data_IF_688733074298
#
_entry.id   IF_688733074298
#
_cell.length_a   1.000
_cell.length_b   1.000
_cell.length_c   1.000
_cell.angle_alpha   90.00
_cell.angle_beta   90.00
_cell.angle_gamma   90.00
#
_symmetry.space_group_name_H-M   'P 1'
#
loop_
_entity.id
_entity.type
_entity.pdbx_description
1 polymer ?
#
# COMPACT_ATOMS: atom_id res chain seq x y z
N UNK A 1 0.87 19.10 -5.99
CA UNK A 1 1.31 19.34 -7.17
C UNK A 1 1.78 18.20 -7.79
N UNK A 2 2.64 17.68 -6.08
CA UNK A 2 3.27 16.08 -6.36
C UNK A 2 2.94 15.16 -6.78
N UNK A 3 1.33 15.27 -5.63
CA UNK A 3 0.28 13.59 -6.41
C UNK A 3 -0.21 13.85 -8.28
N UNK A 4 -0.40 14.93 -8.45
CA UNK A 4 -0.56 15.27 -9.97
C UNK A 4 0.44 14.81 -10.95
N UNK A 5 1.48 15.37 -10.39
CA UNK A 5 2.61 14.81 -11.09
C UNK A 5 3.07 13.15 -11.28
N UNK A 6 3.02 12.54 -10.14
CA UNK A 6 2.84 11.03 -9.68
C UNK A 6 1.67 10.40 -10.29
N UNK A 7 0.02 10.80 -11.03
CA UNK A 7 -0.84 10.02 -11.64
C UNK A 7 -0.37 10.39 -12.73
N UNK A 8 0.67 11.52 -13.52
CA UNK A 8 0.96 11.26 -14.79
C UNK A 8 2.02 10.88 -15.33
N UNK A 9 2.99 10.19 -14.48
CA UNK A 9 3.87 9.78 -14.53
C UNK A 9 3.31 8.17 -14.66
N UNK A 10 2.27 7.48 -13.64
CA UNK A 10 2.04 5.99 -13.55
C UNK A 10 1.02 5.99 -14.71
N UNK A 11 0.79 7.09 -15.38
CA UNK A 11 -0.14 7.19 -16.90
C UNK A 11 0.88 7.05 -18.11
N UNK A 12 1.66 7.61 -17.75
CA UNK A 12 3.16 7.04 -18.89
C UNK A 12 3.85 6.05 -18.74
N UNK A 13 3.75 5.27 -17.84
CA UNK A 13 4.40 4.16 -17.52
C UNK A 13 3.69 3.06 -18.67
N UNK A 14 2.48 3.18 -17.67
CA UNK A 14 1.19 2.72 -18.86
C UNK A 14 1.07 2.33 -20.02
N UNK A 15 0.91 3.37 -20.50
CA UNK A 15 1.19 3.95 -22.08
C UNK A 15 2.39 3.58 -22.54
N UNK A 16 3.36 3.50 -22.11
CA UNK A 16 5.01 3.02 -22.32
C UNK A 16 4.98 1.13 -22.66
N UNK A 17 4.43 0.82 -21.27
CA UNK A 17 3.78 -0.72 -21.43
C UNK A 17 3.18 -1.44 -22.49
N UNK A 18 2.18 -0.68 -22.79
CA UNK A 18 0.73 -0.54 -23.84
C UNK A 18 1.48 -0.81 -25.11
N UNK A 19 2.26 0.18 -25.63
CA UNK A 19 3.03 0.02 -26.54
C UNK A 19 4.56 -0.52 -26.69
N UNK A 20 4.86 -1.62 -25.62
CA UNK A 20 5.84 -2.25 -25.53
C UNK A 20 4.91 -3.71 -26.20
N UNK A 21 3.84 -4.03 -25.58
CA UNK A 21 3.23 -5.17 -25.70
C UNK A 21 2.58 -4.88 -26.82
N UNK A 22 2.48 -4.05 -27.61
CA UNK A 22 1.73 -3.80 -29.11
C UNK A 22 2.88 -4.22 -29.96
N UNK A 23 3.67 -3.65 -30.01
CA UNK A 23 4.90 -3.63 -30.38
C UNK A 23 5.46 -5.56 -30.52
N UNK A 24 5.38 -6.49 -29.52
CA UNK A 24 5.58 -7.27 -28.91
C UNK A 24 4.40 -8.36 -29.84
N UNK A 25 3.51 -7.78 -29.79
CA UNK A 25 1.99 -9.01 -30.63
C UNK A 25 2.07 -8.00 -31.91
N UNK A 26 2.56 -7.18 -32.56
CA UNK A 26 2.92 -7.24 -34.10
C UNK A 26 4.28 -7.81 -34.54
N UNK A 27 5.13 -8.01 -33.74
CA UNK A 27 6.67 -8.70 -34.36
C UNK A 27 6.06 -10.43 -34.64
N UNK A 28 4.82 -10.83 -34.55
CA UNK A 28 3.90 -12.44 -35.37
C UNK A 28 3.50 -11.78 -36.88
N UNK A 29 3.88 -10.38 -37.19
CA UNK A 29 3.38 -10.00 -38.73
C UNK A 29 4.53 -8.72 -39.00
N UNK A 30 5.35 -9.96 -40.41
CA UNK A 30 6.27 -9.15 -41.20
C UNK A 30 5.47 -7.90 -41.63
N UNK A 31 5.75 -7.08 -41.88
CA UNK A 31 5.97 -6.03 -42.90
C UNK A 31 6.57 -4.44 -42.83
N UNK A 32 7.49 -4.22 -43.45
CA UNK A 32 7.86 -2.32 -43.59
C UNK A 32 7.39 -1.54 -43.35
N UNK A 33 6.89 -0.67 -42.30
CA UNK A 33 6.82 0.76 -42.68
C UNK A 33 7.39 1.75 -41.32
N UNK A 34 9.01 2.04 -41.97
CA UNK A 34 9.28 3.15 -41.88
C UNK A 34 8.63 4.19 -42.10
N UNK A 35 8.08 4.99 -41.51
CA UNK A 35 7.35 6.77 -41.58
C UNK A 35 7.64 7.05 -40.72
N UNK A 36 8.41 7.45 -39.55
CA UNK A 36 9.03 8.63 -38.95
C UNK A 36 8.69 9.79 -40.07
N UNK A 37 7.71 10.07 -40.27
CA UNK A 37 8.14 11.59 -40.57
C UNK A 37 7.85 12.45 -39.55
N UNK A 38 9.18 12.96 -39.02
CA UNK A 38 9.26 13.93 -37.81
C UNK A 38 8.67 15.40 -39.12
N UNK A 39 7.66 15.82 -39.42
CA UNK A 39 7.99 16.94 -39.61
C UNK A 39 7.96 18.07 -38.47
N UNK A 40 9.43 18.26 -38.71
CA UNK A 40 9.47 19.52 -37.76
C UNK A 40 9.05 20.47 -37.69
N UNK A 41 7.99 20.93 -37.00
CA UNK A 41 7.52 22.21 -37.00
C UNK A 41 7.57 22.23 -35.70
N UNK A 42 8.64 23.12 -35.24
CA UNK A 42 9.51 23.52 -34.20
C UNK A 42 9.04 24.76 -33.47
N UNK A 43 7.44 25.08 -33.82
CA UNK A 43 7.10 26.73 -33.01
C UNK A 43 5.75 26.31 -32.37
N UNK A 44 5.31 24.89 -31.87
CA UNK A 44 4.19 25.45 -31.37
C UNK A 44 3.84 24.06 -30.23
N UNK A 45 4.78 23.20 -29.46
CA UNK A 45 5.17 22.73 -28.53
C UNK A 45 4.36 23.39 -27.48
N UNK A 46 3.00 22.66 -26.51
CA UNK A 46 2.53 23.02 -25.37
C UNK A 46 3.57 23.31 -24.38
N UNK A 47 3.39 24.07 -23.43
CA UNK A 47 4.42 23.58 -22.30
C UNK A 47 4.06 21.98 -21.67
N UNK A 48 2.98 21.58 -21.51
CA UNK A 48 2.47 20.39 -21.18
C UNK A 48 3.30 19.63 -22.31
N UNK A 49 3.23 19.35 -23.50
CA UNK A 49 3.92 18.49 -24.34
C UNK A 49 5.44 18.42 -23.72
N UNK A 50 6.09 19.86 -24.05
CA UNK A 50 7.15 19.66 -23.23
C UNK A 50 7.50 19.00 -22.23
N UNK A 51 7.06 18.85 -21.33
CA UNK A 51 7.14 18.30 -19.45
C UNK A 51 6.41 16.78 -19.78
N UNK A 52 5.76 16.67 -20.58
CA UNK A 52 5.49 15.04 -20.93
C UNK A 52 6.73 14.38 -21.74
N UNK A 53 7.27 14.93 -22.44
CA UNK A 53 8.36 14.59 -23.25
C UNK A 53 10.11 14.55 -22.31
N UNK A 54 9.77 15.55 -21.40
CA UNK A 54 10.94 15.56 -20.30
C UNK A 54 10.78 14.47 -19.26
N UNK A 55 9.30 14.11 -19.21
CA UNK A 55 8.52 12.50 -18.09
C UNK A 55 9.33 11.29 -18.56
N UNK A 56 8.77 11.33 -19.69
CA UNK A 56 9.46 10.11 -20.94
C UNK A 56 10.42 9.70 -20.87
N UNK A 57 11.53 10.87 -21.00
CA UNK A 57 13.17 10.37 -21.46
C UNK A 57 13.65 10.14 -19.38
N UNK A 58 13.32 11.13 -18.58
CA UNK A 58 13.44 10.77 -17.46
C UNK A 58 13.32 9.22 -17.16
N UNK A 59 11.92 8.55 -17.02
CA UNK A 59 11.07 7.11 -16.98
C UNK A 59 12.57 6.51 -18.21
N UNK A 60 12.45 6.38 -19.10
CA UNK A 60 13.30 5.63 -20.17
C UNK A 60 14.45 5.69 -19.58
N UNK A 61 15.43 6.86 -18.67
CA UNK A 61 16.67 6.81 -18.09
C UNK A 61 16.75 6.08 -17.04
N UNK A 62 15.65 5.69 -16.30
CA UNK A 62 15.88 5.44 -14.77
C UNK A 62 15.71 3.68 -15.29
N UNK A 63 14.76 3.28 -15.99
CA UNK A 63 14.38 1.82 -16.72
C UNK A 63 15.75 1.78 -17.45
N UNK A 64 16.73 2.47 -18.26
CA UNK A 64 18.02 1.46 -18.88
C UNK A 64 18.76 1.43 -17.34
N UNK A 65 18.97 2.63 -16.64
CA UNK A 65 19.96 2.57 -14.94
C UNK A 65 19.19 1.08 -14.18
N UNK A 66 18.53 1.07 -14.19
CA UNK A 66 17.81 -0.03 -13.33
C UNK A 66 18.57 -1.28 -13.81
N UNK A 67 18.06 -1.35 -15.32
CA UNK A 67 18.62 -2.49 -16.37
C UNK A 67 19.81 -3.11 -15.89
N UNK A 68 20.89 -2.05 -16.30
CA UNK A 68 22.40 -2.14 -16.17
C UNK A 68 22.53 -2.60 -14.64
N UNK A 69 22.16 -2.00 -13.45
CA UNK A 69 22.28 -1.97 -12.03
C UNK A 69 22.18 -3.77 -12.32
N UNK A 70 20.69 -4.40 -12.48
CA UNK A 70 20.15 -5.55 -12.32
C UNK A 70 21.26 -6.29 -12.89
N UNK A 71 21.67 -6.10 -14.02
CA UNK A 71 23.00 -6.54 -14.94
C UNK A 71 24.07 -6.98 -14.21
N UNK A 72 24.91 -5.69 -13.55
CA UNK A 72 25.93 -5.49 -12.74
C UNK A 72 25.88 -6.83 -11.92
N UNK A 73 24.56 -6.70 -11.18
CA UNK A 73 24.72 -7.50 -9.75
C UNK A 73 24.64 -8.73 -9.93
N UNK A 74 24.04 -9.55 -11.36
CA UNK A 74 23.58 -10.82 -11.22
C UNK A 74 24.76 -11.50 -11.32
N UNK A 75 25.51 -11.28 -12.37
CA UNK A 75 26.52 -12.33 -12.17
C UNK A 75 27.55 -12.64 -10.26
N UNK A 76 27.32 -11.50 -9.90
CA UNK A 76 27.84 -11.69 -8.39
C UNK A 76 26.92 -12.47 -7.87
N UNK A 77 25.13 -12.34 -7.96
CA UNK A 77 24.84 -13.23 -6.97
C UNK A 77 24.92 -14.96 -7.36
N UNK A 78 24.92 -14.84 -8.99
CA UNK A 78 24.87 -15.92 -9.35
C UNK A 78 26.05 -16.58 -9.25
N UNK A 79 27.07 -16.04 -9.39
CA UNK A 79 28.67 -17.03 -9.27
C UNK A 79 29.70 -16.35 -8.29
N UNK A 80 29.16 -15.40 -7.65
CA UNK A 80 30.60 -14.86 -6.21
C UNK A 80 30.52 -16.19 -5.48
N UNK A 81 31.41 -15.75 -4.65
CA UNK A 81 31.49 -16.72 -3.22
C UNK A 81 30.86 -16.29 -2.14
N UNK A 82 30.66 -16.89 -1.08
CA UNK A 82 29.68 -16.20 -0.43
C UNK A 82 29.85 -15.59 0.58
N UNK A 83 31.49 -14.26 0.44
CA UNK A 83 32.13 -13.28 1.02
C UNK A 83 31.42 -12.42 -0.34
N UNK A 84 31.28 -12.76 -1.61
CA UNK A 84 31.52 -11.25 -2.29
C UNK A 84 29.68 -11.25 -2.42
N UNK A 85 28.75 -12.38 -2.08
CA UNK A 85 27.21 -12.06 -2.08
C UNK A 85 26.86 -11.53 -0.83
N UNK A 86 27.36 -11.50 0.48
CA UNK A 86 27.48 -10.69 1.29
C UNK A 86 27.59 -9.58 1.93
N UNK A 87 28.50 -9.30 0.93
CA UNK A 87 29.72 -8.00 1.43
C UNK A 87 28.87 -7.01 0.45
N UNK A 88 28.63 -7.20 -1.16
CA UNK A 88 27.53 -6.44 -1.65
C UNK A 88 26.40 -6.23 -1.26
N UNK A 89 25.67 -7.63 -1.27
CA UNK A 89 24.17 -7.28 0.02
C UNK A 89 24.18 -6.76 0.81
N UNK A 90 25.19 -6.38 1.86
CA UNK A 90 25.17 -5.31 3.14
C UNK A 90 25.26 -4.50 2.36
N UNK A 91 26.26 -3.74 1.52
CA UNK A 91 26.46 -2.36 0.92
C UNK A 91 25.38 -2.52 0.39
N UNK A 92 24.30 -3.05 0.10
CA UNK A 92 23.06 -2.71 -1.11
C UNK A 92 21.91 -2.05 -0.07
N UNK A 93 22.39 -2.62 1.34
CA UNK A 93 21.18 -2.48 2.38
C UNK A 93 21.20 -1.32 2.92
N UNK A 94 22.76 -1.28 3.48
CA UNK A 94 23.69 0.31 3.69
C UNK A 94 22.77 1.16 3.14
N UNK A 95 22.98 1.51 2.06
CA UNK A 95 22.21 2.19 0.79
C UNK A 95 20.76 2.48 1.07
N UNK A 96 20.54 1.29 1.29
CA UNK A 96 18.34 1.48 1.12
C UNK A 96 18.14 1.86 2.73
N UNK A 97 18.93 1.92 3.57
CA UNK A 97 18.48 2.17 5.22
C UNK A 97 18.90 3.50 5.38
N UNK A 98 19.84 4.19 4.12
CA UNK A 98 20.24 5.36 4.63
C UNK A 98 19.88 6.48 3.55
N UNK A 99 19.28 5.70 2.41
CA UNK A 99 18.78 6.61 1.11
C UNK A 99 17.78 6.65 0.37
N UNK A 100 17.21 4.69 0.38
CA UNK A 100 16.19 4.38 0.07
C UNK A 100 14.74 4.60 0.75
N UNK A 101 15.27 4.03 1.71
CA UNK A 101 14.00 4.28 3.27
C UNK A 101 13.58 5.58 3.80
N UNK A 102 14.39 6.48 4.00
CA UNK A 102 14.17 7.94 3.54
C UNK A 102 13.26 8.56 2.76
N UNK A 103 13.47 7.97 1.55
CA UNK A 103 13.05 8.44 0.48
C UNK A 103 11.75 9.01 0.26
N UNK A 104 11.19 9.21 0.20
CA UNK A 104 9.50 9.22 0.14
C UNK A 104 8.90 9.04 -1.27
N UNK A 105 8.19 7.66 -1.13
CA UNK A 105 7.64 7.22 -2.38
C UNK A 105 8.26 6.97 -3.39
N UNK A 106 9.50 6.54 -2.87
CA UNK A 106 10.73 5.49 -4.09
C UNK A 106 9.87 4.73 -4.17
N UNK A 107 9.26 4.30 -6.10
CA UNK A 107 9.22 3.48 -6.95
C UNK A 107 9.52 1.99 -7.36
N UNK A 108 11.00 2.15 -7.48
CA UNK A 108 11.61 1.30 -8.57
C UNK A 108 12.92 0.70 -7.88
N UNK A 109 13.64 1.85 -7.44
CA UNK A 109 15.21 1.28 -6.86
C UNK A 109 14.98 0.28 -5.72
N UNK A 110 13.94 0.74 -4.99
CA UNK A 110 14.12 -0.75 -4.16
C UNK A 110 14.37 -2.04 -5.01
N UNK A 111 13.51 -1.68 -5.86
CA UNK A 111 13.42 -3.35 -6.30
C UNK A 111 15.12 -4.13 -6.75
N UNK A 112 15.81 -3.37 -6.52
CA UNK A 112 17.24 -4.24 -6.85
C UNK A 112 17.50 -5.05 -5.39
N UNK A 113 17.17 -4.36 -4.25
CA UNK A 113 16.93 -5.29 -2.89
C UNK A 113 15.76 -6.33 -2.95
N UNK A 114 14.65 -5.97 -3.35
CA UNK A 114 13.39 -6.90 -3.66
C UNK A 114 14.14 -8.23 -4.20
N UNK A 115 14.73 -8.28 -5.23
CA UNK A 115 15.40 -8.89 -6.29
C UNK A 115 16.73 -9.88 -5.48
N UNK A 116 17.30 -9.37 -5.28
CA UNK A 116 18.28 -9.55 -4.70
C UNK A 116 18.31 -10.59 -3.39
N UNK A 117 17.58 -9.78 -2.36
CA UNK A 117 17.21 -10.08 -1.14
C UNK A 117 16.59 -11.99 -0.89
N UNK A 118 15.94 -12.29 -2.21
CA UNK A 118 14.90 -13.19 -1.78
C UNK A 118 16.08 -14.43 -2.99
N UNK A 119 17.26 -14.52 -3.28
CA UNK A 119 18.06 -15.55 -3.62
C UNK A 119 18.59 -16.48 -2.88
N UNK A 120 18.53 -16.35 -1.60
CA UNK A 120 18.91 -17.49 -0.19
C UNK A 120 18.17 -17.23 0.62
N UNK A 121 17.80 -17.72 1.81
CA UNK A 121 17.33 -17.63 3.20
C UNK A 121 18.00 -16.83 3.91
N UNK A 122 19.23 -16.88 4.11
CA UNK A 122 19.87 -15.86 4.48
C UNK A 122 19.96 -14.01 4.02
N UNK A 123 19.79 -13.94 2.58
CA UNK A 123 19.61 -13.04 2.39
C UNK A 123 18.16 -12.24 2.85
N UNK A 124 17.04 -13.05 2.77
CA UNK A 124 15.89 -12.72 3.27
C UNK A 124 15.40 -12.66 4.56
N UNK A 125 16.23 -13.34 5.74
CA UNK A 125 16.96 -13.33 6.97
C UNK A 125 17.22 -11.61 7.37
N UNK A 126 18.33 -11.46 6.35
CA UNK A 126 18.84 -9.79 6.58
C UNK A 126 17.98 -8.77 6.11
N UNK A 127 17.02 -8.92 4.84
CA UNK A 127 16.35 -7.56 4.54
C UNK A 127 15.38 -7.67 5.37
N UNK A 128 14.56 -8.93 5.86
CA UNK A 128 13.29 -8.92 7.14
C UNK A 128 14.32 -8.67 8.12
N UNK A 129 14.89 -9.10 8.98
CA UNK A 129 15.67 -8.74 10.44
C UNK A 129 15.85 -7.34 10.10
N UNK A 130 16.53 -6.56 9.51
CA UNK A 130 16.90 -5.15 8.97
C UNK A 130 15.91 -4.14 9.08
N UNK A 131 14.62 -4.23 8.33
CA UNK A 131 13.61 -3.73 8.79
C UNK A 131 12.43 -4.00 9.49
N UNK A 132 12.32 -5.31 9.96
CA UNK A 132 11.69 -5.59 11.66
C UNK A 132 12.59 -4.47 12.59
N UNK A 133 13.92 -4.24 12.42
CA UNK A 133 15.07 -3.51 12.98
C UNK A 133 14.79 -2.30 13.53
N UNK A 134 14.61 -1.55 12.31
CA UNK A 134 14.64 -0.08 11.82
C UNK A 134 12.73 -0.20 12.52
N UNK A 135 11.89 -1.04 12.20
CA UNK A 135 10.36 -0.51 12.37
C UNK A 135 10.52 -0.74 14.23
N UNK A 136 10.86 -1.49 14.49
CA UNK A 136 10.55 -1.70 16.16
C UNK A 136 11.40 -1.21 17.19
N UNK A 137 12.20 -0.93 16.68
CA UNK A 137 13.30 -0.27 17.81
C UNK A 137 12.53 0.94 18.06
N UNK A 138 12.65 0.99 19.67
CA UNK A 138 11.88 2.56 19.89
C UNK A 138 13.05 3.43 20.35
N UNK A 139 14.22 3.35 20.51
CA UNK A 139 15.10 4.51 20.34
C UNK A 139 16.04 4.64 19.65
N UNK A 140 16.27 5.79 19.00
CA UNK A 140 17.12 6.52 18.06
C UNK A 140 16.74 6.62 16.58
N UNK A 141 15.18 6.06 16.47
CA UNK A 141 15.26 6.05 15.08
C UNK A 141 13.69 6.50 14.49
N UNK A 142 14.12 7.61 14.09
CA UNK A 142 12.83 8.70 13.50
C UNK A 142 11.48 8.17 13.45
N UNK A 143 10.21 8.14 13.53
CA UNK A 143 9.09 8.01 13.88
C UNK A 143 8.96 7.16 12.16
N UNK A 144 8.70 8.35 10.83
CA UNK A 144 8.64 8.11 9.55
C UNK A 144 9.78 7.01 9.03
N UNK A 145 10.70 6.79 9.36
CA UNK A 145 11.41 5.64 9.13
C UNK A 145 11.11 4.71 9.53
N UNK A 146 10.23 4.08 10.74
CA UNK A 146 10.03 3.07 11.47
C UNK A 146 8.35 2.74 10.81
N UNK A 147 7.78 3.67 10.25
CA UNK A 147 6.90 3.66 9.31
C UNK A 147 7.10 3.11 8.09
N UNK A 148 7.89 3.46 7.62
CA UNK A 148 8.15 2.95 6.55
C UNK A 148 8.57 1.73 6.21
N UNK A 149 9.68 1.39 7.37
CA UNK A 149 10.28 -0.04 7.76
C UNK A 149 9.08 -1.07 7.98
N UNK A 150 8.37 -0.70 8.80
CA UNK A 150 7.03 -1.54 8.51
C UNK A 150 6.47 -1.75 7.17
N UNK A 151 6.26 -0.91 6.37
CA UNK A 151 5.12 -0.95 5.42
C UNK A 151 6.56 -1.89 4.32
N UNK A 152 7.71 -1.52 3.93
CA UNK A 152 8.62 -2.45 3.69
C UNK A 152 8.66 -3.71 3.83
N UNK A 153 8.71 -3.72 5.27
CA UNK A 153 8.95 -5.84 5.58
C UNK A 153 7.47 -6.22 5.51
N UNK A 154 6.28 -5.68 5.35
CA UNK A 154 5.56 -5.77 4.42
C UNK A 154 5.10 -6.39 3.64
N UNK A 155 5.27 -5.18 2.97
CA UNK A 155 5.19 -4.99 1.38
C UNK A 155 6.39 -6.79 0.74
N UNK A 156 7.30 -6.44 1.32
CA UNK A 156 8.42 -7.56 0.87
C UNK A 156 8.10 -9.15 1.18
N UNK A 157 7.02 -9.60 2.41
CA UNK A 157 7.02 -10.45 2.44
C UNK A 157 5.61 -11.17 2.10
N UNK A 158 4.66 -9.97 1.56
CA UNK A 158 3.46 -9.79 0.79
C UNK A 158 3.99 -10.47 -0.66
N UNK A 159 4.92 -10.01 -0.88
CA UNK A 159 5.19 -9.88 -2.91
C UNK A 159 6.39 -10.62 -2.93
N UNK A 160 6.99 -11.27 -2.02
CA UNK A 160 8.28 -12.22 -2.73
C UNK A 160 7.95 -13.39 -2.65
N UNK A 161 8.01 -14.17 -3.95
CA UNK A 161 7.67 -14.91 -4.47
C UNK A 161 8.66 -16.59 -3.73
N UNK A 162 9.82 -16.25 -3.56
CA UNK A 162 10.94 -17.20 -3.01
C UNK A 162 10.56 -16.75 -1.77
N UNK A 163 9.83 -16.72 -0.54
CA UNK A 163 10.16 -15.89 0.85
C UNK A 163 9.20 -17.68 1.36
N UNK A 164 9.62 -17.90 2.16
CA UNK A 164 9.24 -19.53 2.49
C UNK A 164 7.83 -18.80 3.52
N UNK A 165 6.91 -19.57 3.63
CA UNK A 165 5.57 -20.02 4.62
C UNK A 165 6.05 -19.48 6.16
N UNK A 166 7.47 -20.71 6.79
CA UNK A 166 7.98 -20.09 7.71
C UNK A 166 8.26 -18.60 8.11
N UNK A 167 8.48 -17.75 7.55
CA UNK A 167 9.05 -16.82 6.97
C UNK A 167 8.09 -15.62 7.45
N UNK A 168 7.13 -15.70 6.43
CA UNK A 168 5.82 -15.15 6.68
C UNK A 168 5.09 -14.98 7.83
N UNK A 169 5.11 -16.39 8.90
CA UNK A 169 4.52 -16.89 9.83
C UNK A 169 5.41 -15.82 11.17
N UNK A 170 6.84 -15.68 11.10
CA UNK A 170 7.34 -15.07 11.79
C UNK A 170 7.33 -13.96 11.67
N UNK A 171 7.59 -13.28 10.37
CA UNK A 171 6.65 -12.00 10.37
C UNK A 171 5.68 -11.83 10.97
N UNK A 172 4.97 -12.25 10.51
CA UNK A 172 3.24 -12.20 11.10
C UNK A 172 3.41 -11.88 12.35
N UNK A 173 3.98 -12.85 13.44
CA UNK A 173 4.06 -13.01 14.99
C UNK A 173 4.87 -12.10 15.36
N UNK A 174 5.78 -11.74 14.45
CA UNK A 174 6.53 -10.45 15.04
C UNK A 174 5.48 -9.29 14.93
N UNK A 175 5.46 -8.91 13.80
CA UNK A 175 4.41 -7.57 13.89
C UNK A 175 3.23 -7.76 14.84
N UNK A 176 2.36 -8.72 14.52
CA UNK A 176 1.17 -8.83 15.50
C UNK A 176 1.89 -8.78 17.02
N UNK A 177 2.82 -9.44 17.30
CA UNK A 177 3.36 -9.39 18.75
C UNK A 177 3.36 -7.55 19.32
N UNK A 178 4.32 -7.09 18.42
CA UNK A 178 4.61 -5.70 18.73
C UNK A 178 2.79 -4.74 18.37
N UNK A 179 2.04 -4.87 17.64
CA UNK A 179 1.01 -4.56 17.74
C UNK A 179 -0.04 -4.75 18.89
N UNK A 180 0.20 -5.92 19.38
CA UNK A 180 -0.56 -6.17 20.68
C UNK A 180 0.29 -5.30 22.09
N UNK A 181 1.52 -5.51 21.59
CA UNK A 181 1.95 -4.70 22.77
C UNK A 181 1.69 -3.33 23.16
N UNK A 182 1.57 -2.91 21.64
CA UNK A 182 1.13 -1.22 21.39
C UNK A 182 -0.64 -1.02 21.90
N UNK A 183 -0.95 -1.63 21.61
CA UNK A 183 -2.35 -1.80 22.24
C UNK A 183 -2.62 -2.37 23.77
N UNK A 184 -1.73 -2.92 24.30
CA UNK A 184 -2.10 -3.38 26.04
C UNK A 184 -1.28 -1.88 26.50
N UNK A 185 -0.27 -1.04 26.24
CA UNK A 185 -0.15 -0.01 26.46
C UNK A 185 -0.82 1.22 26.27
N UNK A 186 -1.65 1.03 25.46
CA UNK A 186 -1.98 2.72 24.79
C UNK A 186 -3.28 2.50 24.56
N UNK A 187 -4.10 1.63 24.47
CA UNK A 187 -5.62 1.29 24.92
C UNK A 187 -5.98 1.65 26.25
N UNK A 188 -5.87 1.01 27.34
CA UNK A 188 -6.38 2.01 28.48
C UNK A 188 -6.72 3.27 28.95
N UNK A 189 -4.99 3.89 28.34
CA UNK A 189 -5.61 5.39 28.01
C UNK A 189 -6.56 5.80 26.97
N UNK A 190 -7.04 5.50 25.75
CA UNK A 190 -7.49 5.74 24.54
C UNK A 190 -8.75 5.63 24.57
N UNK A 191 -9.21 6.96 23.87
CA UNK A 191 -10.44 7.77 23.69
C UNK A 191 -11.13 7.24 22.41
N UNK A 192 -10.52 6.56 21.38
CA UNK A 192 -10.80 6.27 20.20
C UNK A 192 -9.98 6.67 19.44
N UNK A 193 -9.99 6.19 17.74
CA UNK A 193 -9.25 6.12 16.59
C UNK A 193 -8.32 7.53 16.77
N UNK A 194 -6.90 7.56 16.91
CA UNK A 194 -6.33 8.80 16.40
C UNK A 194 -5.39 8.54 15.12
N UNK A 195 -4.83 8.61 14.58
CA UNK A 195 -4.03 8.72 13.61
C UNK A 195 -2.91 8.78 13.87
N UNK A 196 -2.39 10.52 14.28
CA UNK A 196 -1.34 10.84 14.42
C UNK A 196 -1.03 10.21 15.76
N UNK A 197 -1.22 10.09 17.10
CA UNK A 197 -1.17 9.57 18.11
C UNK A 197 -0.23 8.17 18.22
N UNK A 198 -1.30 7.65 17.37
CA UNK A 198 -1.27 5.81 17.56
C UNK A 198 -0.51 5.27 16.33
N UNK A 199 -0.19 6.22 14.95
CA UNK A 199 0.60 6.26 13.99
C UNK A 199 1.01 4.87 13.52
N UNK A 200 2.22 4.25 14.60
CA UNK A 200 2.76 3.03 14.24
C UNK A 200 2.07 1.64 14.62
N UNK A 201 0.96 2.16 15.23
CA UNK A 201 -0.03 0.93 15.83
C UNK A 201 -1.04 1.03 14.58
N UNK A 202 -1.45 1.75 13.92
CA UNK A 202 -1.82 1.91 12.68
C UNK A 202 -1.43 1.35 11.51
N UNK A 203 -0.05 1.80 11.19
CA UNK A 203 1.05 1.04 10.36
C UNK A 203 1.22 -0.21 10.55
N UNK A 204 1.12 -1.10 11.04
CA UNK A 204 1.25 -2.43 12.32
C UNK A 204 0.05 -3.29 11.52
N UNK A 205 -1.06 -2.88 11.99
CA UNK A 205 -2.17 -2.76 11.59
C UNK A 205 -2.34 -3.43 10.67
N UNK A 206 -2.28 -1.73 9.19
CA UNK A 206 -2.17 -2.54 7.92
C UNK A 206 -1.32 -3.37 7.25
N UNK A 207 0.36 -3.64 7.76
CA UNK A 207 1.09 -4.38 7.65
C UNK A 207 0.42 -5.70 7.72
N UNK A 208 -0.18 -5.81 8.61
CA UNK A 208 -0.50 -7.41 9.57
C UNK A 208 -1.95 -7.57 8.02
N UNK A 209 -3.19 -6.93 8.14
CA UNK A 209 -4.02 -6.71 7.24
C UNK A 209 -3.34 -7.20 5.79
N UNK A 210 -2.39 -6.41 5.21
CA UNK A 210 -2.03 -6.78 3.94
C UNK A 210 -1.08 -7.82 3.69
N UNK A 211 -0.65 -8.46 4.64
CA UNK A 211 0.53 -9.58 4.61
C UNK A 211 -0.84 -10.56 4.51
N UNK A 212 -2.04 -10.58 5.38
CA UNK A 212 -3.13 -11.51 5.36
C UNK A 212 -3.85 -11.66 4.18
N UNK A 213 -4.04 -10.63 3.70
CA UNK A 213 -4.85 -10.50 2.02
C UNK A 213 -3.73 -11.45 1.07
N UNK A 214 -2.79 -11.20 1.19
CA UNK A 214 -1.89 -11.87 -0.20
C UNK A 214 -1.33 -13.02 0.53
N UNK A 215 -1.30 -13.48 2.06
CA UNK A 215 -0.46 -14.77 2.13
C UNK A 215 -1.28 -15.29 3.17
N UNK A 216 -2.47 -15.39 3.25
CA UNK A 216 -3.45 -16.01 4.37
C UNK A 216 -3.03 -17.51 4.02
N UNK A 217 -2.59 -18.68 3.04
CA UNK A 217 -2.74 -19.51 2.60
C UNK A 217 -1.25 -20.33 3.37
N UNK A 218 -0.15 -19.45 3.34
CA UNK A 218 1.13 -19.09 4.37
C UNK A 218 0.50 -19.48 5.77
N UNK A 219 -0.64 -18.63 6.38
CA UNK A 219 -0.73 -18.76 7.67
C UNK A 219 -1.63 -19.89 7.83
N UNK A 220 -2.25 -20.99 7.08
CA UNK A 220 -2.66 -21.88 7.33
C UNK A 220 -1.45 -22.96 7.38
N UNK A 221 -1.60 -23.84 8.67
CA UNK A 221 -0.81 -24.76 9.05
C UNK A 221 -1.52 -26.29 8.54
N UNK A 222 -0.92 -26.94 7.84
CA UNK A 222 -1.42 -28.60 7.72
C UNK A 222 -1.74 -29.16 8.66
N UNK A 223 -2.78 -29.51 8.91
CA UNK A 223 -3.13 -30.60 9.72
C UNK A 223 -2.93 -31.86 9.45
N UNK A 224 -2.61 -32.51 10.36
CA UNK A 224 -1.64 -33.76 10.15
C UNK A 224 -2.00 -34.74 9.19
N UNK A 225 -2.95 -35.01 8.58
CA UNK A 225 -3.30 -35.53 7.32
C UNK A 225 -2.72 -35.73 6.40
N UNK A 226 -1.69 -36.33 5.86
CA UNK A 226 -1.14 -36.80 4.79
C UNK A 226 -1.84 -35.86 3.76
N UNK A 227 -2.92 -36.35 3.25
CA UNK A 227 -3.54 -36.07 2.01
C UNK A 227 -4.06 -34.77 1.67
N UNK A 228 -3.54 -33.87 2.52
CA UNK A 228 -4.47 -32.49 2.52
C UNK A 228 -3.05 -31.64 1.76
N UNK A 229 -3.01 -31.29 0.78
CA UNK A 229 -2.07 -30.54 -0.21
C UNK A 229 -2.35 -29.61 -0.46
N UNK A 230 -1.68 -28.77 0.44
CA UNK A 230 -2.10 -26.64 0.33
C UNK A 230 -2.20 -26.31 -1.07
N UNK A 231 -1.16 -26.85 -1.68
CA UNK A 231 -1.44 -26.29 -3.60
C UNK A 231 -2.77 -26.73 -3.89
N UNK A 232 -3.60 -27.91 -3.58
CA UNK A 232 -4.62 -28.11 -4.17
C UNK A 232 -5.77 -27.45 -3.69
N UNK A 233 -5.22 -26.24 -2.95
CA UNK A 233 -6.61 -25.26 -2.28
C UNK A 233 -6.86 -24.32 -3.43
N UNK A 234 -6.43 -24.34 -4.62
CA UNK A 234 -6.76 -23.69 -5.60
C UNK A 234 -7.70 -24.12 -6.34
N UNK A 235 -8.57 -25.14 -6.10
CA UNK A 235 -9.90 -25.29 -6.74
C UNK A 235 -11.09 -24.91 -5.44
N UNK A 236 -12.02 -23.75 -5.92
CA UNK A 236 -13.10 -23.53 -5.14
C UNK A 236 -13.79 -24.41 -4.79
N UNK A 237 -13.60 -25.35 -5.25
CA UNK A 237 -15.09 -26.89 -5.15
C UNK A 237 -14.66 -27.97 -3.48
N UNK A 238 -13.34 -27.49 -3.08
CA UNK A 238 -12.90 -28.15 -1.42
C UNK A 238 -12.95 -26.83 -0.51
N UNK A 239 -13.19 -25.92 -0.21
CA UNK A 239 -13.76 -24.98 0.64
C UNK A 239 -15.02 -25.00 1.14
N UNK A 240 -16.02 -25.75 0.92
CA UNK A 240 -17.18 -26.09 0.97
C UNK A 240 -17.40 -26.50 2.65
N UNK A 241 -17.68 -25.47 3.31
CA UNK A 241 -17.52 -25.47 4.36
C UNK A 241 -16.77 -26.22 5.74
N UNK A 242 -15.34 -26.10 5.17
CA UNK A 242 -14.10 -26.81 5.93
C UNK A 242 -13.53 -25.53 6.67
N UNK A 243 -13.57 -26.33 7.92
CA UNK A 243 -12.52 -25.36 9.41
C UNK A 243 -11.15 -25.47 8.75
N UNK A 244 -10.46 -23.97 8.45
CA UNK A 244 -9.29 -23.89 8.26
C UNK A 244 -8.33 -24.06 9.53
N UNK A 245 -6.95 -24.56 9.76
CA UNK A 245 -6.02 -25.02 10.72
C UNK A 245 -5.35 -23.97 10.55
N UNK A 246 -5.28 -22.08 11.10
CA UNK A 246 -4.65 -21.44 10.58
C UNK A 246 -3.30 -21.58 12.16
N UNK A 247 -2.16 -20.99 11.95
CA UNK A 247 -1.21 -20.96 12.81
C UNK A 247 -1.42 -20.42 14.25
N UNK A 248 -1.15 -21.15 14.79
CA UNK A 248 -1.50 -20.33 16.66
C UNK A 248 -1.08 -19.34 17.09
N UNK A 249 -2.53 -18.52 17.74
CA UNK A 249 -2.29 -17.03 18.16
C UNK A 249 -2.65 -16.01 17.26
N UNK A 250 -2.97 -16.42 15.53
CA UNK A 250 -3.15 -15.67 14.87
C UNK A 250 -4.54 -15.21 14.49
N UNK A 251 -5.70 -15.96 15.51
CA UNK A 251 -7.30 -15.56 15.28
C UNK A 251 -7.01 -14.38 16.61
N UNK A 252 -6.22 -14.98 17.72
CA UNK A 252 -6.51 -13.97 19.10
C UNK A 252 -6.04 -12.91 18.71
N UNK A 253 -4.67 -12.58 18.12
CA UNK A 253 -3.72 -11.43 18.17
C UNK A 253 -5.02 -10.25 17.15
N UNK A 254 -5.44 -11.22 15.88
CA UNK A 254 -6.09 -10.11 15.26
C UNK A 254 -7.48 -9.87 15.45
N UNK A 255 -8.24 -10.62 16.44
CA UNK A 255 -9.54 -10.84 16.99
C UNK A 255 -9.21 -9.22 18.14
N UNK A 256 -8.00 -9.42 19.60
CA UNK A 256 -7.59 -8.65 20.00
C UNK A 256 -7.49 -7.21 19.62
N UNK A 257 -7.12 -6.99 18.73
CA UNK A 257 -6.21 -5.88 18.08
C UNK A 257 -7.86 -5.15 17.29
N UNK A 258 -8.80 -5.98 16.49
CA UNK A 258 -9.44 -5.39 15.76
C UNK A 258 -10.74 -5.05 16.26
N UNK A 259 -11.07 -5.67 17.51
CA UNK A 259 -11.97 -5.35 18.40
C UNK A 259 -11.75 -4.20 19.49
N UNK A 260 -10.79 -3.36 19.63
CA UNK A 260 -9.87 -2.59 20.51
C UNK A 260 -10.48 -1.34 20.59
N UNK A 261 -10.19 -0.83 21.18
CA UNK A 261 -10.54 0.98 21.37
C UNK A 261 -9.83 1.86 20.22
N UNK A 262 -8.40 1.07 20.42
CA UNK A 262 -7.94 1.85 19.18
C UNK A 262 -8.37 1.90 17.57
N UNK A 263 -9.23 0.84 17.11
CA UNK A 263 -9.91 0.47 16.13
C UNK A 263 -9.52 0.54 14.59
N UNK A 264 -8.39 0.16 14.35
CA UNK A 264 -7.53 0.15 13.09
C UNK A 264 -8.43 -0.18 12.04
N UNK A 265 -9.72 -0.69 12.28
CA UNK A 265 -10.46 -0.70 11.04
C UNK A 265 -10.78 0.23 10.51
N UNK A 266 -10.85 1.44 11.06
CA UNK A 266 -11.34 2.42 10.43
C UNK A 266 -10.32 3.62 10.29
N UNK A 267 -9.21 3.65 10.26
CA UNK A 267 -7.89 3.90 10.36
C UNK A 267 -7.65 3.38 9.16
N UNK A 268 -6.96 2.01 8.71
CA UNK A 268 -5.88 1.48 7.47
C UNK A 268 -6.82 1.96 6.74
N UNK A 269 -6.14 1.62 5.85
CA UNK A 269 -6.94 1.85 4.29
C UNK A 269 -8.37 1.23 3.90
N UNK A 270 -9.12 1.96 3.09
CA UNK A 270 -10.24 1.33 2.93
C UNK A 270 -10.28 0.04 2.24
N UNK A 271 -9.88 0.42 0.92
CA UNK A 271 -9.61 -0.70 0.15
C UNK A 271 -8.55 -2.22 0.66
N UNK A 272 -7.91 -1.87 1.64
CA UNK A 272 -7.27 -2.96 2.86
C UNK A 272 -8.17 -3.52 3.10
N UNK A 273 -8.75 -2.72 4.24
CA UNK A 273 -9.89 -3.37 5.19
C UNK A 273 -11.19 -3.96 4.38
N UNK A 274 -11.38 -3.69 3.33
CA UNK A 274 -12.30 -4.21 2.43
C UNK A 274 -11.99 -5.77 2.03
N UNK A 275 -10.50 -5.47 1.30
CA UNK A 275 -10.40 -7.06 0.82
C UNK A 275 -10.26 -7.52 2.44
N UNK A 276 -9.62 -7.18 3.46
CA UNK A 276 -9.35 -8.27 4.64
C UNK A 276 -10.90 -9.09 4.98
N UNK A 277 -11.86 -8.07 4.88
CA UNK A 277 -13.39 -8.41 5.31
C UNK A 277 -14.09 -9.50 4.30
N UNK A 278 -13.73 -9.32 3.24
CA UNK A 278 -13.81 -10.15 2.05
C UNK A 278 -13.64 -11.53 2.12
N UNK A 279 -12.06 -11.72 2.18
CA UNK A 279 -11.16 -12.84 2.54
C UNK A 279 -11.57 -13.58 3.69
N UNK A 280 -11.86 -12.59 4.80
CA UNK A 280 -11.51 -13.13 5.93
C UNK A 280 -13.52 -13.63 6.19
N UNK A 281 -14.23 -13.34 5.75
CA UNK A 281 -15.71 -14.18 5.59
C UNK A 281 -15.67 -15.30 4.66
N UNK A 282 -15.39 -14.94 3.45
CA UNK A 282 -14.81 -16.48 2.63
C UNK A 282 -14.30 -17.67 3.47
N UNK A 283 -13.03 -17.30 3.83
CA UNK A 283 -12.23 -18.45 4.27
C UNK A 283 -12.54 -18.67 5.86
N UNK A 284 -14.10 -18.18 6.34
CA UNK A 284 -14.92 -18.61 7.60
C UNK A 284 -13.43 -18.49 8.67
N UNK A 285 -12.53 -17.17 9.25
CA UNK A 285 -11.60 -16.68 9.40
C UNK A 285 -12.39 -15.74 10.74
N UNK A 286 -13.29 -15.03 10.24
CA UNK A 286 -13.46 -13.87 11.17
C UNK A 286 -14.95 -13.17 10.38
N UNK A 287 -15.94 -12.86 11.23
CA UNK A 287 -17.01 -11.65 10.38
C UNK A 287 -17.22 -10.51 10.75
N UNK A 288 -16.56 -9.46 10.20
CA UNK A 288 -16.49 -8.26 10.42
C UNK A 288 -17.20 -6.83 10.30
N UNK A 289 -18.18 -7.33 9.12
CA UNK A 289 -18.89 -6.72 8.58
C UNK A 289 -19.81 -5.53 9.55
N UNK A 290 -20.40 -6.58 10.58
CA UNK A 290 -21.07 -5.66 11.40
C UNK A 290 -20.48 -4.29 12.56
N UNK A 291 -19.41 -4.78 12.19
CA UNK A 291 -18.30 -3.76 13.31
C UNK A 291 -17.84 -2.76 12.17
N UNK A 292 -17.84 -3.19 10.74
CA UNK A 292 -17.32 -1.88 9.52
C UNK A 292 -18.23 -0.93 9.18
N UNK A 293 -19.96 -1.36 9.27
CA UNK A 293 -20.95 -0.47 9.53
C UNK A 293 -21.19 0.16 10.38
N UNK A 294 -20.45 -0.13 11.81
CA UNK A 294 -20.55 0.62 13.19
C UNK A 294 -19.89 1.89 13.00
N UNK A 295 -18.43 1.44 12.43
CA UNK A 295 -17.31 2.35 11.81
C UNK A 295 -17.65 3.25 11.11
N UNK A 296 -18.54 3.00 9.68
CA UNK A 296 -19.35 4.69 9.18
C UNK A 296 -19.93 5.17 10.22
N UNK A 297 -20.25 5.06 11.06
CA UNK A 297 -21.26 5.89 12.10
C UNK A 297 -19.87 6.57 13.11
N UNK A 298 -18.73 6.22 12.84
CA UNK A 298 -17.73 7.10 13.86
C UNK A 298 -17.22 8.31 13.15
N UNK A 299 -16.99 9.29 13.59
CA UNK A 299 -16.10 10.45 12.49
C UNK A 299 -14.75 10.76 13.48
N UNK A 300 -13.91 10.15 12.92
CA UNK A 300 -12.35 10.51 12.86
C UNK A 300 -11.94 12.15 14.03
N UNK A 301 -12.76 13.04 13.24
CA UNK A 301 -12.24 14.09 13.62
C UNK A 301 -12.30 14.71 14.73
N UNK A 302 -13.61 13.78 15.64
CA UNK A 302 -14.42 14.44 16.71
C UNK A 302 -13.17 13.77 17.67
N UNK A 303 -12.01 12.53 17.78
CA UNK A 303 -11.19 12.54 18.55
C UNK A 303 -10.01 13.77 18.57
N UNK A 304 -9.64 14.35 17.83
CA UNK A 304 -8.63 15.47 17.61
C UNK A 304 -9.09 16.14 18.54
N UNK A 305 -9.94 16.82 18.81
CA UNK A 305 -10.09 17.98 19.48
C UNK A 305 -9.90 17.94 20.97
N UNK A 306 -10.00 16.35 21.74
CA UNK A 306 -9.45 16.21 22.88
C UNK A 306 -8.17 16.21 23.64
N UNK A 307 -7.07 16.15 22.97
CA UNK A 307 -5.77 16.58 23.40
C UNK A 307 -4.94 17.93 23.37
N UNK A 308 -5.92 18.68 22.38
CA UNK A 308 -5.27 20.47 22.01
C UNK A 308 -5.28 20.95 23.40
N UNK A 309 -6.26 20.64 24.36
CA UNK A 309 -6.41 21.41 25.70
C UNK A 309 -5.54 21.30 27.00
N UNK A 310 -4.33 20.14 26.87
CA UNK A 310 -3.91 19.58 28.25
C UNK A 310 -2.23 19.70 27.72
N UNK A 311 -1.79 19.97 26.94
CA UNK A 311 -0.17 20.39 26.73
C UNK A 311 0.06 21.66 25.61
N UNK A 312 0.19 22.51 26.25
CA UNK A 312 0.51 23.78 26.18
C UNK A 312 2.31 24.14 25.70
N UNK A 313 2.76 23.35 24.98
CA UNK A 313 4.05 23.59 25.00
C UNK A 313 4.45 22.67 23.39
N UNK A 314 4.05 22.51 22.35
CA UNK A 314 4.10 22.74 20.96
C UNK A 314 3.58 23.41 19.78
N UNK A 315 3.40 24.43 19.98
CA UNK A 315 2.45 25.29 19.11
C UNK A 315 2.93 25.16 17.43
N UNK A 316 2.22 24.27 16.52
CA UNK A 316 2.16 24.14 15.41
C UNK A 316 1.74 23.03 14.62
N UNK A 317 1.23 23.10 13.14
CA UNK A 317 0.54 21.74 12.68
C UNK A 317 -0.59 20.82 13.19
N UNK A 318 -1.51 21.80 13.96
CA UNK A 318 -3.11 21.39 13.40
C UNK A 318 -4.11 22.83 13.94
N UNK A 319 -3.94 23.50 13.00
CA UNK A 319 -4.89 24.81 13.01
C UNK A 319 -5.81 23.64 11.96
N UNK A 320 -6.97 23.57 11.77
CA UNK A 320 -7.75 23.24 11.00
C UNK A 320 -8.20 24.10 10.01
N UNK A 321 -7.09 23.86 8.64
CA UNK A 321 -7.18 25.02 7.77
C UNK A 321 -8.11 24.71 7.04
N UNK A 322 -8.67 25.52 6.13
CA UNK A 322 -9.99 25.05 5.30
C UNK A 322 -9.86 24.04 4.64
N UNK A 323 -8.60 23.41 4.29
CA UNK A 323 -8.15 22.35 3.37
C UNK A 323 -8.62 21.08 3.99
N UNK A 324 -8.44 20.88 5.53
CA UNK A 324 -8.80 20.11 6.04
C UNK A 324 -10.30 19.33 6.29
N UNK A 325 -11.06 20.93 6.00
CA UNK A 325 -12.96 20.62 6.03
C UNK A 325 -12.88 19.72 4.36
N UNK A 326 -12.18 19.96 3.14
CA UNK A 326 -12.21 19.66 1.84
C UNK A 326 -11.79 18.13 1.70
N UNK A 327 -10.83 17.14 2.32
CA UNK A 327 -10.79 16.13 2.09
C UNK A 327 -11.54 15.00 3.10
N UNK A 328 -12.34 15.50 3.85
CA UNK A 328 -12.80 14.67 4.24
C UNK A 328 -12.41 13.44 5.62
N UNK A 329 -13.09 12.63 5.45
CA UNK A 329 -12.54 11.62 6.29
C UNK A 329 -10.78 10.69 5.88
N UNK A 330 -10.34 11.04 4.57
CA UNK A 330 -9.40 10.51 4.22
C UNK A 330 -7.92 11.09 4.70
N UNK A 331 -8.50 12.14 5.29
CA UNK A 331 -7.02 12.69 6.00
C UNK A 331 -6.33 11.65 6.95
N UNK A 332 -7.54 10.97 7.62
CA UNK A 332 -7.75 10.36 8.72
C UNK A 332 -7.11 8.83 8.63
N UNK A 333 -6.95 8.68 7.45
CA UNK A 333 -7.04 7.10 7.16
C UNK A 333 -5.76 7.05 6.78
N UNK A 334 -4.68 6.02 6.67
CA UNK A 334 -3.85 5.60 6.00
C UNK A 334 -4.11 5.04 4.51
N UNK A 335 -3.21 5.84 3.48
CA UNK A 335 -3.16 5.22 2.27
C UNK A 335 -3.13 3.82 2.37
N UNK A 336 -2.98 3.10 1.21
CA UNK A 336 -2.63 1.96 0.47
C UNK A 336 -1.42 1.61 -0.32
N UNK A 337 -0.28 2.95 0.10
CA UNK A 337 0.90 2.59 -0.28
C UNK A 337 1.56 1.68 -0.11
N UNK A 338 2.25 0.66 -0.82
CA UNK A 338 3.62 -0.22 -0.19
C UNK A 338 4.60 -0.38 -1.57
N UNK A 339 5.56 -0.27 -0.84
CA UNK A 339 6.80 -0.25 -1.67
C UNK A 339 7.00 -1.10 -3.01
N UNK A 340 6.53 -2.25 -2.85
CA UNK A 340 6.69 -3.20 -3.88
C UNK A 340 5.41 -3.21 -4.56
N UNK A 341 4.54 -2.24 -4.45
CA UNK A 341 3.24 -2.78 -5.97
C UNK A 341 4.33 -2.51 -7.15
N UNK A 342 3.47 -3.06 -8.07
CA UNK A 342 3.65 -3.66 -9.61
C UNK A 342 4.91 -2.86 -10.02
N UNK A 343 5.58 -3.39 -10.17
CA UNK A 343 7.34 -3.09 -10.95
C UNK A 343 6.58 -2.74 -12.49
N UNK A 344 6.89 -1.29 -13.13
CA UNK A 344 6.29 -0.99 -13.70
C UNK A 344 7.00 -0.13 -15.39
N UNK A 345 8.43 -0.73 -15.02
CA UNK A 345 9.21 -0.29 -15.98
C UNK A 345 9.80 -1.54 -17.31
N UNK A 346 9.54 -1.07 -18.35
CA UNK A 346 9.02 -2.09 -19.24
C UNK A 346 10.66 -2.93 -19.56
N UNK A 347 11.70 -2.30 -19.85
CA UNK A 347 12.98 -2.89 -20.23
C UNK A 347 13.83 -3.97 -19.03
N UNK A 348 13.27 -3.15 -17.28
CA UNK A 348 13.87 -3.73 -16.41
C UNK A 348 13.06 -4.78 -15.75
N UNK A 349 11.79 -4.63 -16.01
CA UNK A 349 11.01 -5.85 -15.32
C UNK A 349 11.14 -6.96 -15.22
N UNK A 350 11.72 -7.36 -16.68
CA UNK A 350 12.26 -8.59 -16.88
C UNK A 350 12.66 -9.50 -15.93
N UNK A 351 13.42 -8.65 -14.86
CA UNK A 351 14.85 -8.82 -14.11
C UNK A 351 13.83 -10.09 -13.06
N UNK A 352 12.56 -9.48 -12.72
CA UNK A 352 11.48 -9.45 -11.60
C UNK A 352 11.02 -11.19 -11.88
N UNK A 353 10.85 -11.60 -13.23
CA UNK A 353 9.87 -12.68 -13.56
C UNK A 353 10.17 -13.49 -12.43
N UNK A 354 9.19 -14.46 -12.07
CA UNK A 354 9.38 -15.39 -11.24
C UNK A 354 9.56 -14.95 -9.46
N UNK A 355 10.03 -14.11 -9.12
CA UNK A 355 10.14 -13.23 -8.05
C UNK A 355 9.01 -12.56 -7.47
N UNK A 356 7.99 -12.27 -8.19
CA UNK A 356 6.85 -11.39 -7.38
C UNK A 356 5.60 -12.27 -7.81
N UNK A 357 4.98 -12.44 -6.14
CA UNK A 357 3.17 -12.74 -5.88
C UNK A 357 2.64 -11.21 -6.55
N UNK A 358 2.06 -11.68 -7.80
CA UNK A 358 0.84 -10.66 -8.09
C UNK A 358 -0.52 -11.05 -7.52
N UNK A 359 -1.34 -10.01 -7.07
CA UNK A 359 -2.55 -10.13 -6.69
C UNK A 359 -3.42 -10.90 -7.89
N UNK A 360 -4.03 -12.14 -7.31
CA UNK A 360 -4.92 -13.07 -7.77
C UNK A 360 -6.07 -12.97 -7.19
N UNK A 361 -7.32 -12.98 -7.74
CA UNK A 361 -8.40 -12.83 -7.26
C UNK A 361 -8.64 -14.60 -6.12
N UNK A 362 -9.76 -14.55 -4.96
CA UNK A 362 -9.49 -15.16 -4.68
C UNK A 362 -11.31 -16.29 -5.46
N UNK A 363 -10.35 -17.36 -5.66
CA UNK A 363 -11.63 -18.64 -6.40
C UNK A 363 -12.55 -18.41 -5.62
N UNK A 364 -13.79 -18.98 -5.78
CA UNK A 364 -15.40 -18.77 -5.20
C UNK A 364 -15.23 -17.11 -4.50
N UNK A 365 -14.75 -16.55 -4.55
CA UNK A 365 -15.23 -14.92 -3.94
C UNK A 365 -15.51 -13.92 -4.73
N UNK A 366 -14.09 -13.90 -5.92
CA UNK A 366 -14.54 -13.15 -7.43
C UNK A 366 -15.06 -13.62 -8.39
N UNK A 367 -15.72 -14.66 -8.21
CA UNK A 367 -16.63 -15.38 -9.51
C UNK A 367 -17.91 -14.79 -9.17
N UNK A 368 -18.59 -14.37 -8.54
CA UNK A 368 -19.78 -14.17 -8.10
C UNK A 368 -19.84 -12.40 -8.44
N UNK A 369 -18.43 -11.62 -8.81
CA UNK A 369 -18.66 -10.17 -8.95
C UNK A 369 -18.46 -9.97 -10.32
N UNK A 370 -18.77 -10.88 -11.38
CA UNK A 370 -19.06 -10.68 -12.87
C UNK A 370 -19.95 -9.99 -13.29
N UNK A 371 -21.80 -10.04 -12.71
CA UNK A 371 -22.96 -9.80 -12.87
C UNK A 371 -23.65 -8.78 -12.45
N UNK A 372 -22.93 -7.87 -11.42
CA UNK A 372 -23.81 -6.78 -11.14
C UNK A 372 -22.67 -5.31 -11.19
N UNK A 373 -21.68 -4.96 -12.05
CA UNK A 373 -21.43 -3.76 -12.57
C UNK A 373 -22.60 -3.01 -13.30
N UNK A 374 -23.34 -2.64 -12.91
CA UNK A 374 -24.72 -2.33 -13.74
C UNK A 374 -25.73 -1.56 -12.56
N UNK A 375 -25.63 -0.82 -11.33
CA UNK A 375 -26.44 0.33 -10.77
C UNK A 375 -26.00 1.96 -11.16
N UNK A 376 -26.54 2.60 -11.85
CA UNK A 376 -26.49 4.22 -12.00
C UNK A 376 -26.16 4.98 -10.56
N UNK A 377 -25.20 5.75 -11.62
CA UNK A 377 -25.02 7.16 -9.98
C UNK A 377 -25.35 8.06 -11.10
N UNK A 378 -26.70 7.96 -11.00
CA UNK A 378 -27.39 9.16 -11.05
C UNK A 378 -27.87 9.86 -9.86
N UNK A 379 -26.55 10.71 -9.52
CA UNK A 379 -26.98 11.85 -8.87
C UNK A 379 -27.10 13.39 -9.22
N UNK A 380 -28.37 13.82 -9.91
CA UNK A 380 -28.36 15.39 -10.51
C UNK A 380 -29.10 15.67 -8.64
N UNK A 381 -28.19 17.12 -8.97
CA UNK A 381 -29.04 18.77 -8.30
C UNK A 381 -28.02 19.53 -8.93
N UNK A 382 -29.03 20.26 -9.55
CA UNK A 382 -28.84 21.43 -10.15
C UNK A 382 -28.89 22.18 -9.18
N UNK A 383 -28.60 23.26 -8.02
CA UNK A 383 -28.72 24.48 -7.05
C UNK A 383 -29.07 25.46 -7.91
N UNK A 384 -29.71 26.29 -8.62
CA UNK A 384 -30.45 27.11 -9.49
C UNK A 384 -30.72 28.46 -8.30
N UNK A 385 -30.05 29.67 -8.14
CA UNK A 385 -30.26 30.85 -6.99
C UNK A 385 -31.18 31.41 -7.76
N UNK A 386 -32.20 31.37 -6.98
CA UNK A 386 -33.41 32.84 -7.20
C UNK A 386 -32.95 33.97 -6.53
N UNK A 387 -32.65 34.93 -6.41
CA UNK A 387 -32.54 36.44 -5.65
C UNK A 387 -34.23 36.80 -6.24
N UNK A 388 -34.54 37.04 -4.44
CA UNK A 388 -35.68 37.81 -4.67
C UNK A 388 -35.58 38.92 -3.46
N UNK A 389 -35.27 40.05 -4.12
CA UNK A 389 -35.31 41.18 -3.05
C UNK A 389 -36.57 41.64 -2.95
N UNK A 390 -36.45 41.81 -1.61
CA UNK A 390 -38.02 42.14 -1.19
C UNK A 390 -37.22 43.74 -0.14
N UNK A 391 -38.30 44.76 -0.25
CA UNK A 391 -37.71 46.06 -0.31
C UNK A 391 -37.79 46.54 1.23
N UNK A 392 -36.78 47.67 1.96
CA UNK A 392 -36.72 48.29 3.36
C UNK A 392 -37.76 49.42 3.24
N UNK A 393 -38.49 49.50 3.54
CA UNK A 393 -39.33 50.41 4.38
C UNK A 393 -39.60 50.12 5.77
N UNK A 394 -38.49 51.18 6.77
CA UNK A 394 -38.85 51.14 7.96
C UNK A 394 -38.61 52.82 8.29
N UNK A 395 -39.78 53.15 8.20
CA UNK A 395 -39.93 55.00 8.47
C UNK A 395 -40.44 55.14 10.20
N UNK A 396 -39.40 55.78 10.52
CA UNK A 396 -39.06 55.98 12.16
C UNK A 396 -39.27 57.55 12.28
N UNK A 397 -39.83 58.62 12.41
CA UNK A 397 -39.61 59.80 12.43
C UNK A 397 -40.32 59.91 13.48
N UNK A 398 -39.76 61.15 14.18
CA UNK A 398 -39.58 61.22 16.13
C UNK A 398 -40.35 62.40 16.22
N UNK A 399 -40.88 62.99 16.86
CA UNK A 399 -41.65 63.49 17.61
C UNK A 399 -41.55 65.21 17.47
N UNK A 400 -42.53 66.06 17.23
CA UNK A 400 -42.91 67.76 17.86
C UNK A 400 -42.28 68.56 17.91
N UNK A 401 -42.66 69.90 17.89
CA UNK A 401 -44.08 70.40 17.57
C UNK A 401 -44.45 71.42 16.57
#
# INVERSE_FOLDING_TARGET
MDDLEEEMGDKIVQDMQQKTIRNLEDSEASDDSDNESVSSSEDSSTPEEMRMKELKSAVATMDAILDLLFGYYTPIFANGTAWDIDETFEHLLLQFANIVLPTYRSRHTQFLLFHFGQLSPDLIAKFAGACGHLALTKERIPQLVRLSAATYLASFVARGARISSQVVRDVFDLLGSHLDYIRRTEEPTCRGPELVKYSLYYALAQAVLYIFCFRWRDLVVNSADPNYDIDELDDAALFDGRELNWAPGIKECLTQNIYSKLNPLKVCSPSIVQQFARISRHLQFMYIFPLLETNKRLRLSTFLGATSASDGAFGGIARETALTGKLGESYHQLDAYFPFDPYQLPRSKRWLEGDYVQWKGIPGLDDDDKDDDSSDSDESEEDSDEDEAGEEEVDTDTESP
#
